data_IF_664186909533
#
_entry.id   IF_664186909533
#
_cell.length_a   1.000
_cell.length_b   1.000
_cell.length_c   1.000
_cell.angle_alpha   90.00
_cell.angle_beta   90.00
_cell.angle_gamma   90.00
#
_symmetry.space_group_name_H-M   'P 1'
#
loop_
_entity.id
_entity.type
_entity.pdbx_description
1 polymer ?
#
# COMPACT_ATOMS: atom_id res chain seq x y z
N UNK A 1 17.68 16.52 -6.35
CA UNK A 1 16.49 16.33 -7.55
C UNK A 1 15.64 17.78 -7.38
N UNK A 2 15.25 18.56 -8.20
CA UNK A 2 15.05 19.80 -8.84
C UNK A 2 13.28 19.14 -8.43
N UNK A 3 12.79 19.89 -7.26
CA UNK A 3 11.60 19.74 -6.94
C UNK A 3 10.43 20.39 -8.03
N UNK A 4 9.44 19.50 -8.91
CA UNK A 4 9.01 20.18 -9.61
C UNK A 4 7.58 21.02 -8.97
N UNK A 5 7.50 21.94 -9.61
CA UNK A 5 6.33 22.83 -8.73
C UNK A 5 5.55 21.84 -9.48
N UNK A 6 3.96 22.08 -8.72
CA UNK A 6 2.53 21.75 -9.05
C UNK A 6 1.85 22.27 -10.29
N UNK A 7 2.53 23.64 -10.70
CA UNK A 7 2.21 24.22 -12.01
C UNK A 7 3.13 23.96 -13.21
N UNK A 8 4.37 23.56 -13.15
CA UNK A 8 4.84 22.58 -14.05
C UNK A 8 4.63 21.40 -14.18
N UNK A 9 4.33 20.54 -13.60
CA UNK A 9 3.80 19.15 -13.90
C UNK A 9 2.18 19.06 -14.16
N UNK A 10 1.56 20.12 -13.77
CA UNK A 10 0.08 20.45 -14.32
C UNK A 10 0.57 20.41 -16.11
N UNK A 11 1.42 21.40 -16.24
CA UNK A 11 1.22 22.03 -17.81
C UNK A 11 1.60 20.71 -18.86
N UNK A 12 2.92 20.20 -17.87
CA UNK A 12 3.38 19.23 -18.44
C UNK A 12 2.57 17.72 -19.15
N UNK A 13 1.38 17.72 -17.61
CA UNK A 13 0.20 16.93 -18.31
C UNK A 13 -0.45 17.40 -19.43
N UNK A 14 -0.78 18.99 -19.12
CA UNK A 14 -1.86 19.48 -20.28
C UNK A 14 -0.75 19.13 -21.80
N UNK A 15 0.23 19.56 -21.62
CA UNK A 15 1.46 19.30 -23.80
C UNK A 15 1.18 18.11 -23.71
N UNK A 16 1.24 16.86 -22.70
CA UNK A 16 1.53 15.44 -23.06
C UNK A 16 -0.31 15.09 -23.65
N UNK A 17 -1.42 15.63 -23.21
CA UNK A 17 -3.01 15.29 -23.45
C UNK A 17 -3.00 15.99 -24.50
N UNK A 18 -2.35 17.45 -24.83
CA UNK A 18 -2.91 18.13 -26.10
C UNK A 18 -2.09 17.17 -27.43
N UNK A 19 -0.65 16.87 -27.25
CA UNK A 19 -0.29 15.96 -27.88
C UNK A 19 -1.03 14.98 -28.98
N UNK A 20 -1.32 14.06 -27.49
CA UNK A 20 -2.34 12.97 -27.81
C UNK A 20 -3.31 13.27 -28.56
N UNK A 21 -3.99 14.35 -28.10
CA UNK A 21 -5.44 14.86 -29.39
C UNK A 21 -4.95 15.13 -30.29
N UNK A 22 -3.83 15.69 -30.57
CA UNK A 22 -3.09 16.14 -31.94
C UNK A 22 -3.18 14.64 -32.46
N UNK A 23 -2.62 13.59 -32.09
CA UNK A 23 -2.09 12.74 -32.72
C UNK A 23 -3.22 11.88 -32.98
N UNK A 24 -4.44 11.88 -31.70
CA UNK A 24 -5.57 10.82 -32.38
C UNK A 24 -6.40 11.72 -33.53
N UNK A 25 -6.44 13.03 -34.00
CA UNK A 25 -6.80 14.18 -35.14
C UNK A 25 -5.82 13.71 -36.16
N UNK A 26 -4.86 13.90 -35.68
CA UNK A 26 -3.91 13.74 -37.43
C UNK A 26 -3.76 11.87 -37.66
N UNK A 27 -3.81 11.13 -36.77
CA UNK A 27 -3.82 9.35 -37.06
C UNK A 27 -4.96 8.94 -38.45
N UNK A 28 -4.43 8.52 -39.69
CA UNK A 28 -5.54 8.04 -40.59
C UNK A 28 -6.26 6.96 -39.94
N UNK A 29 -8.23 6.97 -40.01
CA UNK A 29 -8.82 5.98 -39.40
C UNK A 29 -8.61 4.56 -40.46
N UNK A 30 -7.96 4.00 -40.94
CA UNK A 30 -7.44 3.14 -41.62
C UNK A 30 -6.28 2.21 -41.08
N UNK A 31 -5.72 3.26 -40.00
CA UNK A 31 -4.55 2.84 -39.56
C UNK A 31 -3.05 3.38 -40.73
N UNK A 32 -2.01 3.06 -40.13
CA UNK A 32 -0.71 3.02 -41.42
C UNK A 32 -0.48 1.54 -41.22
N UNK A 33 -0.02 0.65 -42.42
CA UNK A 33 0.45 -0.39 -42.77
C UNK A 33 1.82 -0.44 -42.82
N UNK A 34 2.62 -0.85 -41.86
CA UNK A 34 4.08 -1.37 -41.46
C UNK A 34 4.54 -2.73 -42.22
N UNK A 35 3.62 -3.68 -42.68
CA UNK A 35 3.60 -4.74 -43.07
C UNK A 35 2.35 -4.83 -43.51
N UNK A 36 2.63 -6.33 -44.39
CA UNK A 36 1.12 -7.04 -44.80
C UNK A 36 0.38 -8.20 -43.39
N UNK A 37 1.10 -7.77 -42.50
CA UNK A 37 0.43 -8.36 -41.12
C UNK A 37 0.51 -7.54 -39.83
N UNK A 38 0.85 -6.27 -40.07
CA UNK A 38 0.97 -5.24 -39.33
C UNK A 38 0.38 -3.56 -39.59
N UNK A 39 -0.53 -3.63 -38.78
CA UNK A 39 -1.36 -2.33 -39.14
C UNK A 39 -1.19 -1.56 -37.87
N UNK A 40 -0.64 -0.26 -37.75
CA UNK A 40 -0.69 0.74 -36.43
C UNK A 40 -1.85 0.85 -36.82
N UNK A 41 -2.26 1.06 -35.57
CA UNK A 41 -4.00 1.95 -35.29
C UNK A 41 -3.82 2.87 -34.30
N UNK A 42 -4.35 4.04 -34.08
CA UNK A 42 -4.33 4.80 -33.10
C UNK A 42 -5.71 5.27 -32.75
N UNK A 43 -6.78 5.33 -31.61
CA UNK A 43 -7.59 5.38 -31.13
C UNK A 43 -8.41 6.90 -31.36
N UNK A 44 -9.57 6.60 -32.44
CA UNK A 44 -10.08 7.89 -32.86
C UNK A 44 -10.76 9.11 -31.63
N UNK A 45 -10.90 10.19 -31.96
CA UNK A 45 -11.69 11.31 -31.11
C UNK A 45 -12.50 10.81 -30.67
N UNK A 46 -13.32 10.01 -31.76
CA UNK A 46 -14.65 9.72 -32.06
C UNK A 46 -14.89 8.46 -30.74
N UNK A 47 -13.71 7.56 -31.05
CA UNK A 47 -13.83 6.52 -30.04
C UNK A 47 -13.73 6.87 -28.35
N UNK A 48 -12.69 7.71 -28.43
CA UNK A 48 -12.31 8.03 -27.18
C UNK A 48 -13.23 9.03 -26.55
N UNK A 49 -13.87 9.94 -26.74
CA UNK A 49 -14.88 10.95 -26.34
C UNK A 49 -16.31 9.99 -26.44
N UNK A 50 -16.38 9.39 -27.49
CA UNK A 50 -17.65 8.56 -27.72
C UNK A 50 -18.05 7.69 -26.33
N UNK A 51 -19.41 7.75 -26.11
CA UNK A 51 -19.72 6.93 -25.14
C UNK A 51 -19.77 5.53 -25.71
N UNK A 52 -18.65 4.80 -26.33
CA UNK A 52 -18.58 3.16 -26.43
C UNK A 52 -19.62 2.33 -25.56
N UNK A 53 -20.74 1.95 -26.16
CA UNK A 53 -21.50 1.00 -25.40
C UNK A 53 -20.79 -0.32 -25.81
N UNK A 54 -20.31 -0.28 -24.13
CA UNK A 54 -19.65 -1.55 -23.83
C UNK A 54 -18.18 -2.29 -24.76
N UNK A 55 -17.57 -2.27 -24.00
CA UNK A 55 -15.94 -2.59 -24.54
C UNK A 55 -16.36 -4.53 -24.76
N UNK A 56 -15.50 -4.98 -25.83
CA UNK A 56 -16.15 -6.47 -26.63
C UNK A 56 -15.27 -6.92 -25.25
N UNK A 57 -16.04 -7.92 -24.41
CA UNK A 57 -16.12 -8.84 -23.56
C UNK A 57 -16.13 -9.48 -24.61
N UNK A 58 -15.41 -10.39 -25.15
CA UNK A 58 -15.57 -11.75 -26.04
C UNK A 58 -15.39 -12.74 -25.02
N UNK A 59 -17.11 -13.14 -24.75
CA UNK A 59 -16.99 -14.35 -24.16
C UNK A 59 -19.13 -15.10 -24.22
N UNK A 60 -19.50 -15.52 -25.45
CA UNK A 60 -20.70 -16.78 -25.59
C UNK A 60 -21.58 -15.50 -25.30
N UNK A 61 -22.02 -14.40 -24.85
CA UNK A 61 -22.72 -13.44 -24.90
C UNK A 61 -23.92 -13.39 -26.25
N UNK A 62 -22.55 -12.90 -27.19
CA UNK A 62 -23.47 -12.71 -28.38
C UNK A 62 -24.33 -13.87 -29.40
N UNK A 63 -23.76 -15.43 -29.12
CA UNK A 63 -24.43 -16.16 -29.34
C UNK A 63 -26.14 -16.40 -29.13
N UNK A 64 -26.53 -16.03 -27.89
CA UNK A 64 -27.26 -15.88 -27.32
C UNK A 64 -28.81 -14.76 -27.95
N UNK A 65 -27.96 -13.88 -28.42
CA UNK A 65 -28.97 -12.55 -28.57
C UNK A 65 -29.59 -12.69 -30.24
N UNK A 66 -29.44 -13.36 -30.87
CA UNK A 66 -29.10 -13.81 -32.35
C UNK A 66 -30.54 -14.50 -32.47
N UNK A 67 -31.40 -15.29 -31.25
CA UNK A 67 -32.23 -16.33 -31.47
C UNK A 67 -33.79 -15.63 -31.28
N UNK A 68 -34.02 -14.60 -31.06
CA UNK A 68 -35.22 -13.92 -30.52
C UNK A 68 -35.35 -12.55 -30.81
N UNK A 69 -36.17 -12.06 -31.53
CA UNK A 69 -36.21 -10.50 -31.66
C UNK A 69 -37.51 -10.17 -30.64
N UNK A 70 -37.17 -9.84 -28.83
CA UNK A 70 -37.77 -9.55 -28.25
C UNK A 70 -37.35 -8.28 -27.67
N UNK A 71 -38.16 -7.53 -27.33
CA UNK A 71 -37.99 -5.98 -27.51
C UNK A 71 -36.76 -5.60 -26.12
N UNK A 72 -36.14 -4.67 -26.74
CA UNK A 72 -34.89 -4.55 -26.46
C UNK A 72 -34.70 -3.55 -25.16
N UNK A 73 -35.57 -2.80 -24.78
CA UNK A 73 -35.65 -1.69 -23.52
C UNK A 73 -35.93 -2.71 -22.31
N UNK A 74 -36.83 -3.50 -22.03
CA UNK A 74 -37.30 -4.77 -20.80
C UNK A 74 -36.22 -5.86 -20.69
N UNK A 75 -35.54 -5.87 -21.84
CA UNK A 75 -34.00 -6.83 -21.72
C UNK A 75 -33.16 -6.24 -21.45
N UNK A 76 -32.87 -5.00 -21.71
CA UNK A 76 -31.88 -4.47 -21.39
C UNK A 76 -31.65 -4.14 -19.27
N UNK A 77 -33.34 -3.86 -19.26
CA UNK A 77 -33.14 -3.50 -17.65
C UNK A 77 -33.11 -4.86 -16.57
N UNK A 78 -33.78 -5.54 -17.14
CA UNK A 78 -33.30 -6.89 -16.78
C UNK A 78 -31.64 -7.70 -16.90
N UNK A 79 -31.62 -7.66 -17.31
CA UNK A 79 -29.57 -7.58 -17.76
C UNK A 79 -28.76 -6.17 -16.64
N UNK A 80 -29.32 -5.41 -16.64
CA UNK A 80 -28.41 -4.24 -15.74
C UNK A 80 -28.87 -4.72 -14.29
N UNK A 81 -30.41 -5.36 -13.83
CA UNK A 81 -30.44 -5.98 -12.68
C UNK A 81 -29.44 -7.19 -12.85
N UNK A 82 -29.35 -7.87 -13.15
CA UNK A 82 -28.73 -9.17 -13.32
C UNK A 82 -27.03 -8.85 -13.22
N UNK A 83 -26.61 -7.86 -13.93
CA UNK A 83 -25.59 -7.25 -14.04
C UNK A 83 -25.12 -6.35 -12.51
N UNK A 84 -26.13 -5.59 -11.64
CA UNK A 84 -26.00 -5.45 -10.46
C UNK A 84 -26.01 -6.33 -9.17
N UNK A 85 -26.83 -7.33 -9.58
CA UNK A 85 -26.59 -8.34 -8.86
C UNK A 85 -25.57 -9.46 -8.74
N UNK A 86 -24.93 -9.46 -9.87
CA UNK A 86 -23.77 -10.55 -10.30
C UNK A 86 -22.54 -9.56 -9.72
N UNK A 87 -23.06 -8.35 -9.62
CA UNK A 87 -21.74 -7.32 -9.20
C UNK A 87 -21.99 -7.78 -8.10
N UNK A 88 -22.89 -7.08 -7.07
CA UNK A 88 -23.21 -7.44 -5.74
C UNK A 88 -22.58 -8.75 -5.31
N UNK A 89 -22.94 -9.68 -6.36
CA UNK A 89 -22.33 -11.30 -5.32
C UNK A 89 -21.40 -11.49 -5.31
N UNK A 90 -20.48 -10.49 -6.63
CA UNK A 90 -19.04 -10.78 -7.15
C UNK A 90 -17.91 -9.69 -5.74
N UNK A 91 -18.79 -8.89 -5.89
CA UNK A 91 -18.20 -7.62 -5.27
C UNK A 91 -18.34 -7.65 -3.74
N UNK A 92 -19.24 -8.74 -3.18
CA UNK A 92 -18.99 -9.27 -1.70
C UNK A 92 -17.94 -9.75 -1.16
N UNK A 93 -18.11 -9.76 0.16
CA UNK A 93 -16.45 -9.93 0.72
C UNK A 93 -17.19 -11.56 0.84
N UNK A 94 -16.51 -12.36 -0.16
CA UNK A 94 -16.46 -13.94 -0.15
C UNK A 94 -15.98 -14.82 1.24
N UNK A 95 -16.53 -15.21 1.82
CA UNK A 95 -16.21 -15.93 3.44
C UNK A 95 -16.92 -17.28 3.35
N UNK A 96 -16.36 -18.44 3.88
CA UNK A 96 -16.84 -19.21 4.48
C UNK A 96 -17.95 -19.00 5.35
N UNK A 97 -19.32 -20.02 5.23
CA UNK A 97 -20.19 -19.69 6.25
C UNK A 97 -19.69 -19.96 7.80
N UNK A 98 -18.67 -20.73 8.32
CA UNK A 98 -17.83 -20.82 9.36
C UNK A 98 -17.00 -19.57 9.61
N UNK A 99 -17.28 -18.39 8.93
CA UNK A 99 -16.59 -17.56 9.23
C UNK A 99 -17.01 -16.18 10.47
N UNK A 100 -18.37 -16.67 10.30
CA UNK A 100 -18.81 -15.92 11.35
C UNK A 100 -18.09 -16.56 12.83
N UNK A 101 -18.27 -17.80 12.88
CA UNK A 101 -17.67 -18.42 14.18
C UNK A 101 -16.50 -18.54 14.16
N UNK A 102 -15.40 -18.14 13.41
CA UNK A 102 -14.24 -17.53 13.54
C UNK A 102 -14.06 -16.89 13.80
N UNK A 103 -14.27 -15.39 13.38
CA UNK A 103 -14.37 -14.52 14.13
C UNK A 103 -14.93 -14.29 15.45
N UNK A 104 -15.77 -15.13 16.01
CA UNK A 104 -16.27 -14.49 17.34
C UNK A 104 -15.66 -14.42 18.34
N UNK A 105 -14.04 -14.53 18.30
CA UNK A 105 -13.33 -14.74 19.22
C UNK A 105 -12.65 -13.33 19.18
N UNK A 106 -12.55 -13.05 17.89
CA UNK A 106 -12.09 -11.02 17.65
C UNK A 106 -13.28 -10.47 18.04
N UNK A 107 -13.93 -10.40 17.53
CA UNK A 107 -15.26 -9.96 18.10
C UNK A 107 -15.50 -9.31 19.73
N UNK A 108 -15.58 -10.73 20.41
CA UNK A 108 -15.49 -10.58 21.68
C UNK A 108 -14.49 -10.16 22.45
N UNK A 109 -13.26 -10.07 21.74
CA UNK A 109 -11.62 -9.33 22.61
C UNK A 109 -12.15 -7.77 22.06
N UNK A 110 -12.64 -7.32 21.00
CA UNK A 110 -13.06 -6.16 20.47
C UNK A 110 -13.78 -5.39 21.68
N UNK A 111 -15.05 -5.72 21.60
CA UNK A 111 -16.16 -5.87 22.69
C UNK A 111 -15.39 -5.58 23.79
N UNK A 112 -14.64 -5.99 24.47
CA UNK A 112 -13.80 -5.94 25.69
C UNK A 112 -13.25 -5.38 25.52
N UNK A 113 -12.30 -4.67 24.86
CA UNK A 113 -11.18 -3.43 24.50
C UNK A 113 -12.62 -2.03 24.81
N UNK A 114 -13.75 -2.36 23.89
CA UNK A 114 -14.30 -1.03 24.51
C UNK A 114 -15.27 -0.81 25.80
N UNK A 115 -15.67 -2.09 26.17
CA UNK A 115 -15.77 -1.76 27.91
C UNK A 115 -14.84 -1.49 29.10
N UNK A 116 -13.98 -2.36 28.95
CA UNK A 116 -12.97 -2.29 30.14
C UNK A 116 -11.61 -1.73 29.39
N UNK A 117 -11.32 -1.58 28.55
CA UNK A 117 -10.00 -1.10 27.54
C UNK A 117 -8.76 -2.39 27.79
N UNK A 118 -7.90 -2.32 27.33
CA UNK A 118 -6.58 -3.19 27.43
C UNK A 118 -5.71 -3.22 25.99
N UNK A 119 -5.60 -3.60 25.31
CA UNK A 119 -4.79 -3.77 24.08
C UNK A 119 -5.41 -5.00 23.11
N UNK A 120 -5.69 -4.54 22.12
CA UNK A 120 -6.18 -5.87 20.90
C UNK A 120 -5.10 -5.29 19.41
N UNK A 121 -4.18 -5.79 18.91
CA UNK A 121 -3.39 -5.72 17.90
C UNK A 121 -3.69 -6.42 16.66
N UNK A 122 -4.20 -5.97 15.65
CA UNK A 122 -4.22 -6.48 14.15
C UNK A 122 -3.14 -6.35 13.37
N UNK A 123 -3.08 -7.22 13.12
CA UNK A 123 -2.09 -7.12 11.58
C UNK A 123 -2.53 -7.97 9.94
N UNK A 124 -2.33 -7.29 9.47
CA UNK A 124 -3.01 -7.34 8.03
C UNK A 124 -1.79 -7.35 7.08
N UNK A 125 -1.69 -8.86 6.33
CA UNK A 125 -1.18 -9.33 5.33
C UNK A 125 -2.01 -9.13 4.06
N UNK A 126 -1.28 -9.08 3.13
CA UNK A 126 -1.87 -8.81 1.49
C UNK A 126 -0.61 -8.14 0.71
N UNK A 127 -1.02 -7.95 -0.19
CA UNK A 127 0.20 -7.51 -1.55
C UNK A 127 0.15 -6.02 -1.49
N UNK A 128 0.55 -5.02 -2.98
CA UNK A 128 0.96 -3.80 -2.99
C UNK A 128 -0.59 -2.92 -3.02
N UNK A 129 -1.48 -3.62 -2.29
CA UNK A 129 -2.81 -2.50 -2.45
C UNK A 129 -3.14 -1.63 -1.27
N UNK A 130 -2.58 -3.02 -0.42
CA UNK A 130 -2.44 -3.00 0.92
C UNK A 130 -1.09 -1.91 1.62
N UNK A 131 -0.59 -1.74 0.43
CA UNK A 131 0.72 -1.14 1.04
C UNK A 131 1.01 0.25 0.48
N UNK A 132 1.38 1.31 1.89
CA UNK A 132 0.93 2.79 1.66
C UNK A 132 -0.45 2.96 1.97
N UNK A 133 -0.85 2.03 3.05
CA UNK A 133 -1.96 2.45 3.83
C UNK A 133 -3.78 2.66 3.19
N UNK A 134 -3.50 2.25 1.79
CA UNK A 134 -4.82 2.24 0.89
C UNK A 134 -6.17 2.17 1.62
N UNK A 135 -5.99 1.03 1.94
CA UNK A 135 -7.25 0.44 2.54
C UNK A 135 -7.15 -0.22 3.93
N UNK A 136 -5.94 -0.23 4.36
CA UNK A 136 -5.72 -0.54 5.99
C UNK A 136 -5.84 0.93 6.53
N UNK A 137 -5.99 1.98 6.18
CA UNK A 137 -6.33 3.27 6.78
C UNK A 137 -8.17 3.31 7.21
N UNK A 138 -8.90 3.12 6.37
CA UNK A 138 -10.24 2.96 6.56
C UNK A 138 -10.47 1.72 7.41
N UNK A 139 -10.07 0.74 7.41
CA UNK A 139 -10.36 -0.32 7.92
C UNK A 139 -9.65 0.12 9.74
N UNK A 140 -8.40 0.33 10.18
CA UNK A 140 -7.98 0.86 11.42
C UNK A 140 -8.79 1.88 11.96
N UNK A 141 -9.49 2.98 10.89
CA UNK A 141 -9.94 4.29 11.32
C UNK A 141 -11.41 3.45 11.82
N UNK A 142 -12.42 2.52 11.26
CA UNK A 142 -13.76 2.21 11.69
C UNK A 142 -13.34 1.53 12.99
N UNK A 143 -12.43 1.04 12.93
CA UNK A 143 -12.27 -0.45 14.24
C UNK A 143 -11.93 0.43 15.71
N UNK A 144 -11.12 1.84 15.09
CA UNK A 144 -10.78 2.63 16.21
C UNK A 144 -11.83 3.32 16.73
N UNK A 145 -12.47 3.82 15.70
CA UNK A 145 -14.30 4.70 16.11
C UNK A 145 -15.28 3.72 16.88
N UNK A 146 -15.36 2.60 16.45
CA UNK A 146 -16.30 1.88 16.85
C UNK A 146 -15.87 0.99 18.31
N UNK A 147 -14.92 0.62 18.52
CA UNK A 147 -14.19 -0.18 19.14
C UNK A 147 -13.06 0.75 20.37
N UNK A 148 -12.72 1.51 19.91
CA UNK A 148 -11.59 2.53 20.53
C UNK A 148 -10.79 1.79 19.99
N UNK A 149 -9.58 2.99 20.69
CA UNK A 149 -8.05 1.91 20.34
C UNK A 149 -7.66 3.83 19.45
N UNK A 150 -5.97 3.84 19.42
CA UNK A 150 -5.22 4.74 18.99
C UNK A 150 -4.14 4.31 18.04
N UNK A 151 -3.24 4.86 17.90
CA UNK A 151 -2.12 5.18 17.14
C UNK A 151 -1.80 4.53 15.82
N UNK A 152 -0.34 4.90 15.14
CA UNK A 152 -0.55 3.76 14.14
C UNK A 152 -0.20 1.98 13.91
N UNK A 153 0.10 1.30 15.10
CA UNK A 153 0.44 0.07 15.25
C UNK A 153 1.96 0.09 14.90
N UNK A 154 2.45 -0.76 13.79
CA UNK A 154 3.35 -1.59 13.66
C UNK A 154 4.27 -0.79 12.63
N UNK A 155 5.33 0.03 12.24
CA UNK A 155 5.75 0.49 11.19
C UNK A 155 7.15 -0.04 11.32
N UNK A 156 8.15 -0.42 9.71
CA UNK A 156 9.37 -0.71 9.53
C UNK A 156 10.77 0.72 10.13
N UNK A 157 11.58 0.47 10.19
CA UNK A 157 12.72 1.56 10.62
C UNK A 157 13.19 2.29 9.41
N UNK A 158 12.81 1.39 8.15
CA UNK A 158 13.12 2.45 6.91
C UNK A 158 11.20 2.08 6.15
N UNK A 159 10.57 2.84 6.21
CA UNK A 159 9.58 3.08 4.95
C UNK A 159 9.76 3.47 3.69
N UNK A 160 9.74 2.75 2.93
CA UNK A 160 9.39 2.69 1.37
C UNK A 160 8.40 3.87 0.72
N UNK A 161 7.16 3.53 1.18
CA UNK A 161 6.11 4.17 0.97
C UNK A 161 5.28 5.24 1.93
N UNK A 162 5.22 6.46 1.58
CA UNK A 162 4.65 7.73 2.71
C UNK A 162 3.58 6.71 3.13
N UNK A 163 2.83 6.43 4.43
CA UNK A 163 1.73 5.78 4.98
C UNK A 163 0.88 7.45 5.38
N UNK A 164 -0.05 7.11 5.82
CA UNK A 164 -1.59 8.50 6.31
C UNK A 164 -1.39 8.14 7.91
N UNK A 165 -0.56 7.03 8.39
CA UNK A 165 -0.54 7.20 9.53
C UNK A 165 0.83 7.81 10.53
N UNK A 166 1.67 7.97 10.07
CA UNK A 166 3.07 8.46 10.08
C UNK A 166 3.88 9.02 8.95
N UNK A 167 4.47 9.99 9.56
CA UNK A 167 5.65 10.65 8.32
C UNK A 167 6.70 10.46 9.07
N UNK A 168 7.96 9.95 8.95
CA UNK A 168 9.03 9.14 8.82
C UNK A 168 10.34 9.78 7.94
N UNK A 169 11.13 10.52 9.04
CA UNK A 169 12.36 10.96 8.41
C UNK A 169 13.92 10.24 8.64
N UNK A 170 14.75 9.66 8.35
CA UNK A 170 16.09 9.27 8.73
C UNK A 170 17.19 9.44 7.74
N UNK A 171 18.40 9.20 8.35
CA UNK A 171 19.86 9.77 7.97
C UNK A 171 20.21 8.50 7.02
N UNK A 172 20.76 8.76 5.72
CA UNK A 172 20.73 8.63 4.42
C UNK A 172 21.74 7.24 4.28
N UNK A 173 21.60 6.71 5.30
CA UNK A 173 22.72 5.53 5.26
C UNK A 173 21.86 4.25 6.00
N UNK A 174 20.72 4.23 5.73
CA UNK A 174 19.50 3.31 6.45
C UNK A 174 19.06 2.46 4.60
N UNK A 175 19.08 1.07 4.88
CA UNK A 175 18.68 0.53 4.02
C UNK A 175 17.71 -0.68 4.86
N UNK A 176 16.61 -1.23 3.59
CA UNK A 176 15.98 -1.64 3.52
C UNK A 176 16.04 -3.51 2.81
N UNK A 177 15.90 -4.21 3.36
CA UNK A 177 16.03 -6.22 2.95
C UNK A 177 14.49 -6.75 2.77
N UNK A 178 14.18 -7.29 2.25
CA UNK A 178 12.77 -7.97 2.05
C UNK A 178 13.38 -9.34 1.54
N UNK A 179 12.20 -10.27 2.54
CA UNK A 179 12.23 -11.51 2.09
C UNK A 179 11.59 -12.10 0.70
N UNK A 180 10.80 -10.98 -0.04
CA UNK A 180 10.22 -10.97 -1.37
C UNK A 180 11.13 -10.74 -2.30
N UNK A 181 11.01 -10.76 -3.30
CA UNK A 181 12.07 -10.31 -4.36
C UNK A 181 13.50 -10.87 -4.36
N UNK A 182 14.22 -10.12 -5.39
CA UNK A 182 15.73 -11.13 -5.46
C UNK A 182 16.45 -11.08 -4.31
N UNK A 183 17.00 -12.05 -3.85
CA UNK A 183 17.44 -12.21 -2.75
C UNK A 183 18.61 -11.82 -2.74
N UNK A 184 19.26 -11.04 -1.78
CA UNK A 184 20.19 -10.17 -0.85
C UNK A 184 21.52 -11.03 -0.66
N UNK A 185 22.43 -11.48 -1.53
CA UNK A 185 23.52 -12.66 -1.11
C UNK A 185 24.01 -12.12 -0.03
N UNK A 186 24.44 -10.81 0.59
CA UNK A 186 24.91 -10.54 1.32
C UNK A 186 24.23 -10.85 2.72
N UNK A 187 22.48 -11.10 2.81
CA UNK A 187 22.09 -11.30 3.69
C UNK A 187 22.13 -13.09 3.82
N UNK A 188 22.83 -13.81 5.04
CA UNK A 188 22.94 -14.99 4.96
C UNK A 188 21.89 -15.87 5.82
N UNK A 189 20.59 -14.70 6.43
CA UNK A 189 20.20 -15.51 7.59
C UNK A 189 18.58 -15.16 7.04
N UNK A 190 17.69 -15.77 7.75
CA UNK A 190 16.19 -15.34 7.50
C UNK A 190 15.20 -14.69 8.10
N UNK A 191 16.18 -14.09 9.11
CA UNK A 191 15.32 -13.22 10.10
C UNK A 191 14.75 -11.58 9.78
N UNK A 192 13.43 -12.27 8.68
CA UNK A 192 12.37 -10.92 8.23
C UNK A 192 12.28 -10.45 9.08
N UNK A 193 11.56 -10.88 10.08
CA UNK A 193 10.56 -10.54 11.02
C UNK A 193 9.24 -10.74 10.55
N UNK A 194 8.02 -9.73 11.53
CA UNK A 194 6.65 -9.47 10.88
C UNK A 194 6.33 -8.97 9.95
N UNK A 195 6.79 -8.14 9.28
CA UNK A 195 7.25 -6.73 8.19
C UNK A 195 7.72 -7.97 6.80
N UNK A 196 7.95 -9.22 6.89
CA UNK A 196 8.75 -10.14 5.94
C UNK A 196 9.92 -8.97 5.31
N UNK A 197 10.41 -8.05 6.10
CA UNK A 197 11.69 -7.14 5.62
C UNK A 197 12.44 -6.87 7.17
N UNK A 198 13.21 -6.03 7.16
CA UNK A 198 14.61 -5.70 8.29
C UNK A 198 14.86 -4.28 7.65
N UNK A 199 15.49 -3.61 8.49
CA UNK A 199 16.24 -2.61 7.85
C UNK A 199 17.53 -2.04 9.61
N UNK A 200 18.62 -1.47 8.68
CA UNK A 200 19.72 -1.46 9.00
C UNK A 200 20.45 -0.58 8.61
N UNK A 201 21.47 0.52 9.45
CA UNK A 201 22.09 1.55 8.70
C UNK A 201 23.70 1.12 8.83
N UNK A 202 24.04 0.02 8.95
CA UNK A 202 25.11 -0.60 9.14
C UNK A 202 25.28 -1.76 7.66
N UNK A 203 26.30 -1.52 6.91
CA UNK A 203 26.68 -2.65 5.77
C UNK A 203 26.21 -4.10 6.21
N UNK A 204 25.78 -5.11 6.03
CA UNK A 204 25.64 -6.35 6.05
C UNK A 204 27.36 -7.31 6.11
N UNK A 205 28.16 -6.99 5.30
CA UNK A 205 29.37 -7.91 5.64
C UNK A 205 30.06 -6.88 6.77
N UNK A 206 30.82 -7.28 7.67
CA UNK A 206 31.45 -6.80 8.40
C UNK A 206 33.24 -6.85 7.80
N UNK A 207 32.87 -6.26 6.41
CA UNK A 207 34.32 -5.90 5.75
C UNK A 207 34.64 -4.51 5.77
N UNK A 208 34.64 -4.11 7.15
CA UNK A 208 35.33 -2.71 7.43
C UNK A 208 35.47 -3.36 8.76
N UNK A 209 36.76 -3.79 9.18
CA UNK A 209 37.42 -2.98 10.72
C UNK A 209 36.96 -1.81 11.12
N UNK A 210 36.07 -1.55 10.80
CA UNK A 210 35.96 -0.07 10.99
C UNK A 210 35.82 0.04 12.55
N UNK A 211 37.02 1.15 13.09
CA UNK A 211 36.98 1.31 14.40
C UNK A 211 36.11 2.76 14.57
N UNK A 212 35.51 3.12 13.69
CA UNK A 212 34.97 4.20 13.12
C UNK A 212 33.33 4.16 13.87
N UNK A 213 32.85 5.02 14.77
CA UNK A 213 31.42 4.70 15.18
C UNK A 213 30.46 5.16 14.47
N UNK A 214 29.57 4.23 13.82
CA UNK A 214 28.89 4.57 13.14
C UNK A 214 27.28 4.98 14.06
N UNK A 215 27.02 5.91 13.57
CA UNK A 215 25.07 6.33 13.94
C UNK A 215 24.31 6.71 12.98
N UNK A 216 23.25 6.54 13.45
CA UNK A 216 21.94 6.86 12.24
C UNK A 216 21.10 7.73 13.33
N UNK A 217 20.06 8.00 12.39
CA UNK A 217 19.02 8.52 13.33
C UNK A 217 17.89 8.55 12.64
N UNK A 218 16.77 8.65 13.12
CA UNK A 218 15.11 8.27 12.80
C UNK A 218 14.24 9.38 13.05
N UNK A 219 13.31 9.76 12.67
CA UNK A 219 12.48 10.84 13.42
C UNK A 219 11.26 10.42 13.14
N UNK A 220 10.01 9.81 13.59
CA UNK A 220 8.64 9.67 13.77
C UNK A 220 7.82 11.16 14.06
N UNK A 221 6.84 11.32 13.41
CA UNK A 221 6.07 12.52 13.36
C UNK A 221 4.42 11.94 12.96
N UNK A 222 3.41 12.13 13.62
CA UNK A 222 2.23 12.13 13.07
C UNK A 222 1.72 12.62 11.86
N UNK A 223 1.33 11.93 10.54
CA UNK A 223 0.85 12.33 9.20
C UNK A 223 -0.08 13.37 9.60
N UNK A 224 -0.08 14.65 9.14
CA UNK A 224 -1.26 15.29 8.77
C UNK A 224 -2.52 15.03 8.31
N UNK A 225 -2.56 14.47 7.51
CA UNK A 225 -3.35 13.99 6.35
C UNK A 225 -3.84 12.03 6.58
N UNK A 226 -3.44 12.23 7.95
CA UNK A 226 -4.25 10.92 8.74
C UNK A 226 -5.43 11.22 9.26
N UNK A 227 -6.14 9.89 9.69
CA UNK A 227 -7.59 10.43 10.65
C UNK A 227 -7.11 11.07 12.12
N UNK A 228 -7.89 11.58 12.71
CA UNK A 228 -7.58 11.53 14.43
C UNK A 228 -6.80 10.71 14.80
N UNK A 229 -7.52 9.79 15.26
CA UNK A 229 -7.24 8.64 15.86
C UNK A 229 -5.80 7.51 15.93
N UNK A 230 -5.64 7.80 14.42
CA UNK A 230 -4.23 7.30 14.07
C UNK A 230 -2.94 8.16 14.54
N UNK A 231 -3.14 9.44 14.55
CA UNK A 231 -1.99 10.26 14.69
C UNK A 231 -2.09 10.68 16.33
N UNK A 232 -2.47 9.96 17.46
CA UNK A 232 -2.86 9.60 18.87
C UNK A 232 -1.96 8.29 19.14
N UNK A 233 -0.91 8.82 19.82
CA UNK A 233 -0.04 8.01 20.65
C UNK A 233 0.94 8.79 21.27
N UNK A 234 1.40 7.78 22.44
CA UNK A 234 2.01 8.08 23.68
C UNK A 234 3.18 7.28 23.69
N UNK A 235 3.10 6.01 23.32
CA UNK A 235 3.96 5.14 23.34
C UNK A 235 4.71 4.51 22.32
N UNK A 236 6.14 3.81 22.16
CA UNK A 236 6.89 3.23 21.18
C UNK A 236 7.79 2.33 21.76
N UNK A 237 7.68 1.41 21.31
CA UNK A 237 8.60 0.23 21.02
C UNK A 237 9.10 -0.35 20.15
N UNK A 238 10.78 -0.37 19.99
CA UNK A 238 11.60 -0.51 19.32
C UNK A 238 12.00 -2.07 18.98
N UNK A 239 11.81 -2.97 17.96
CA UNK A 239 12.49 -4.44 18.05
C UNK A 239 13.19 -3.95 17.07
N UNK A 240 14.71 -4.60 18.17
CA UNK A 240 15.99 -4.51 17.40
C UNK A 240 16.75 -5.50 17.85
N UNK A 241 17.59 -5.76 17.19
CA UNK A 241 18.57 -6.82 17.03
C UNK A 241 19.38 -7.19 15.95
N UNK A 242 20.29 -8.62 15.79
CA UNK A 242 21.48 -8.82 14.96
C UNK A 242 22.80 -7.87 15.15
N UNK A 243 22.69 -6.93 16.03
CA UNK A 243 24.12 -6.18 16.07
C UNK A 243 24.94 -6.98 16.69
N UNK A 244 26.34 -6.91 15.95
CA UNK A 244 27.54 -7.70 16.24
C UNK A 244 28.22 -6.96 17.21
N UNK A 245 28.48 -5.85 17.32
CA UNK A 245 28.63 -4.58 18.32
C UNK A 245 27.45 -3.98 19.51
N UNK A 246 27.89 -3.24 20.58
CA UNK A 246 26.97 -2.58 20.93
C UNK A 246 26.67 -1.73 20.27
N UNK A 247 25.53 -1.17 21.06
CA UNK A 247 24.65 0.16 20.09
C UNK A 247 24.09 0.66 21.31
N UNK A 248 24.25 2.28 20.95
CA UNK A 248 23.62 3.38 22.16
C UNK A 248 22.67 3.62 21.30
N UNK A 249 21.53 3.94 22.26
CA UNK A 249 19.76 4.72 22.15
C UNK A 249 19.78 5.75 22.68
N UNK A 250 19.54 6.93 21.70
CA UNK A 250 19.21 8.04 22.44
C UNK A 250 17.56 8.26 21.76
N UNK A 251 16.37 8.32 22.76
CA UNK A 251 14.87 8.78 22.58
C UNK A 251 14.82 10.03 22.48
N UNK A 252 14.63 11.27 21.87
CA UNK A 252 13.94 12.58 22.19
C UNK A 252 12.90 12.89 21.83
N UNK A 253 12.07 13.71 22.46
CA UNK A 253 10.83 14.13 22.47
C UNK A 253 10.84 15.39 21.76
N UNK A 254 10.80 16.72 20.77
CA UNK A 254 10.87 17.97 20.44
C UNK A 254 12.17 18.38 21.38
N UNK A 255 13.22 17.79 20.49
CA UNK A 255 14.53 17.91 21.02
C UNK A 255 14.98 17.59 22.29
N UNK A 256 14.34 17.26 23.18
CA UNK A 256 14.15 16.60 24.89
C UNK A 256 14.46 15.54 24.81
N UNK A 257 15.72 14.81 25.50
CA UNK A 257 15.80 13.60 25.71
C UNK A 257 15.24 13.01 26.54
N UNK A 258 14.91 12.16 26.47
CA UNK A 258 13.34 11.10 27.20
C UNK A 258 13.91 10.16 27.82
N UNK A 259 14.76 9.27 26.88
CA UNK A 259 15.50 8.03 27.46
C UNK A 259 16.55 8.14 26.29
N UNK A 260 17.56 6.93 27.42
CA UNK A 260 19.44 6.56 27.24
C UNK A 260 19.19 5.07 27.61
N UNK A 261 19.31 4.11 26.86
CA UNK A 261 19.86 2.84 26.54
C UNK A 261 20.98 2.44 25.82
N UNK A 262 21.10 0.89 25.86
CA UNK A 262 22.03 0.21 25.55
C UNK A 262 22.05 -0.92 24.62
N UNK A 263 22.09 -1.24 23.49
CA UNK A 263 21.83 -2.70 23.13
C UNK A 263 23.46 -3.83 23.10
N UNK A 264 23.37 -4.73 23.69
CA UNK A 264 24.99 -5.87 23.79
C UNK A 264 24.71 -6.24 22.79
N UNK A 265 25.71 -7.05 22.02
CA UNK A 265 26.64 -6.81 21.14
C UNK A 265 25.48 -8.61 20.91
N UNK A 266 25.38 -8.97 19.83
CA UNK A 266 24.33 -10.49 19.81
C UNK A 266 22.81 -10.96 20.50
N UNK A 267 22.52 -9.53 20.40
CA UNK A 267 21.05 -9.87 21.07
C UNK A 267 19.75 -9.63 20.22
N UNK A 268 18.43 -9.87 20.49
CA UNK A 268 17.56 -9.38 20.16
C UNK A 268 16.45 -8.79 21.17
N UNK A 269 16.75 -7.60 21.37
CA UNK A 269 15.33 -6.94 22.52
C UNK A 269 14.38 -6.10 21.82
N UNK A 270 13.52 -6.11 22.36
CA UNK A 270 12.42 -5.22 22.80
C UNK A 270 12.63 -4.11 23.60
N UNK A 271 12.86 -2.87 23.10
CA UNK A 271 13.28 -1.52 23.60
C UNK A 271 11.77 -0.31 23.99
#
# INVERSE_FOLDING_TARGET
>A
MNQQSPLQSLLFLMLVGLLALIAMWAFPKNGIKLSDSITLEYESLEEFFGVSDTAKITSVEDSLFNIVGIDTVALRDSLDRIAKIRWKLVSGIQHPDSLINSLQKFYKSLIKLKAKGGKVRILHYGDSQIEGDRMTRYIRNELQKEYGGTGPGFEPAFQVLRTSAIRQDQSDNWLRYTANGKKDSTIQHRNFGLLASFSRYCPPVDSIENTDTLSAWLEIKPASYGFYRVRKFSQMSMLLGGNTKPVAIIISVDSTVVFRDSLKANTYNRK
#
